data_IF_522338349179
#
_entry.id   IF_522338349179
#
_cell.length_a   1.000
_cell.length_b   1.000
_cell.length_c   1.000
_cell.angle_alpha   90.00
_cell.angle_beta   90.00
_cell.angle_gamma   90.00
#
_symmetry.space_group_name_H-M   'P 1'
#
loop_
_entity.id
_entity.type
_entity.pdbx_description
1 polymer ?
#
# COMPACT_ATOMS: atom_id res chain seq x y z
N UNK A 1 -10.26 -35.43 -5.45
CA UNK A 1 -11.17 -33.99 -4.67
C UNK A 1 -12.18 -33.91 -5.50
N UNK A 2 -13.36 -33.83 -5.14
CA UNK A 2 -14.32 -33.68 -5.66
C UNK A 2 -14.65 -32.42 -5.82
N UNK A 3 -14.62 -31.56 -7.32
CA UNK A 3 -14.89 -30.22 -7.18
C UNK A 3 -16.60 -30.25 -7.40
N UNK A 4 -16.85 -29.93 -6.27
CA UNK A 4 -18.32 -29.19 -6.32
C UNK A 4 -18.65 -28.14 -6.82
N UNK A 5 -19.72 -28.76 -8.30
CA UNK A 5 -20.13 -27.42 -8.77
C UNK A 5 -21.09 -26.37 -7.84
N UNK A 6 -20.25 -25.58 -6.97
CA UNK A 6 -21.14 -24.59 -6.31
C UNK A 6 -21.48 -23.28 -7.25
N UNK A 7 -22.88 -23.15 -6.80
CA UNK A 7 -23.38 -22.40 -7.96
C UNK A 7 -22.90 -20.90 -7.78
N UNK A 8 -23.01 -19.84 -8.26
CA UNK A 8 -22.86 -18.48 -7.77
C UNK A 8 -23.51 -18.01 -6.94
N UNK A 9 -23.39 -17.94 -5.57
CA UNK A 9 -24.64 -16.88 -5.20
C UNK A 9 -24.48 -15.40 -5.02
N UNK A 10 -25.69 -14.44 -4.66
CA UNK A 10 -25.37 -13.00 -4.85
C UNK A 10 -23.87 -12.74 -3.79
N UNK A 11 -23.42 -11.49 -4.17
CA UNK A 11 -22.54 -10.93 -3.34
C UNK A 11 -22.52 -10.39 -2.17
N UNK A 12 -23.89 -10.05 -1.70
CA UNK A 12 -24.78 -9.64 -0.54
C UNK A 12 -24.96 -11.01 0.66
N UNK A 13 -25.13 -11.91 0.12
CA UNK A 13 -25.30 -13.30 0.68
C UNK A 13 -24.22 -13.67 1.74
N UNK A 14 -22.73 -13.82 0.20
CA UNK A 14 -21.60 -13.62 0.45
C UNK A 14 -21.13 -12.95 1.73
N UNK A 15 -21.29 -11.24 1.80
CA UNK A 15 -21.11 -10.64 2.72
C UNK A 15 -21.47 -10.62 4.10
N UNK A 16 -23.27 -10.66 4.08
CA UNK A 16 -23.68 -10.89 5.48
C UNK A 16 -23.84 -12.51 5.82
N UNK A 17 -23.87 -13.50 5.33
CA UNK A 17 -24.24 -14.72 5.85
C UNK A 17 -22.63 -15.41 5.84
N UNK A 18 -21.82 -14.76 5.54
CA UNK A 18 -20.08 -15.42 5.80
C UNK A 18 -18.81 -14.57 6.31
N UNK A 19 -18.52 -13.31 5.27
CA UNK A 19 -17.54 -12.28 5.48
C UNK A 19 -17.65 -11.73 6.28
N UNK A 20 -19.11 -11.06 7.17
CA UNK A 20 -19.14 -10.23 8.47
C UNK A 20 -19.05 -11.13 9.75
N UNK A 21 -20.37 -11.93 9.56
CA UNK A 21 -20.30 -13.05 10.83
C UNK A 21 -19.03 -13.75 10.93
N UNK A 22 -18.13 -13.96 10.20
CA UNK A 22 -16.59 -14.97 10.36
C UNK A 22 -16.05 -13.64 11.41
N UNK A 23 -15.91 -12.57 10.52
CA UNK A 23 -15.29 -11.52 11.33
C UNK A 23 -15.32 -10.91 12.66
N UNK A 24 -17.03 -10.97 12.34
CA UNK A 24 -17.01 -10.55 13.90
C UNK A 24 -16.76 -11.34 14.68
N UNK A 25 -17.35 -13.03 14.97
CA UNK A 25 -16.55 -14.46 15.74
C UNK A 25 -15.36 -13.70 15.89
N UNK A 26 -13.77 -13.88 14.76
CA UNK A 26 -12.93 -14.01 14.87
C UNK A 26 -12.34 -12.56 15.80
N UNK A 27 -12.99 -11.23 15.80
CA UNK A 27 -13.11 -10.56 16.40
C UNK A 27 -12.97 -10.50 18.01
N UNK A 28 -13.82 -11.06 18.31
CA UNK A 28 -14.20 -11.85 19.73
C UNK A 28 -13.60 -12.81 20.26
N UNK A 29 -12.97 -13.78 19.32
CA UNK A 29 -12.30 -15.13 19.68
C UNK A 29 -10.91 -14.60 19.70
N UNK A 30 -10.43 -14.43 18.92
CA UNK A 30 -8.89 -13.49 18.53
C UNK A 30 -8.67 -12.91 20.13
N UNK A 31 -7.54 -13.23 20.44
CA UNK A 31 -6.76 -12.51 21.59
C UNK A 31 -6.05 -11.07 21.03
N UNK A 32 -6.34 -10.06 21.66
CA UNK A 32 -6.01 -9.01 22.03
C UNK A 32 -3.94 -8.88 22.06
N UNK A 33 -3.40 -7.91 21.43
CA UNK A 33 -1.90 -7.81 21.50
C UNK A 33 -1.45 -7.70 22.59
N UNK A 34 -2.19 -7.14 23.85
CA UNK A 34 -1.98 -7.16 25.01
C UNK A 34 -2.15 -7.90 25.76
N UNK A 35 -2.83 -9.30 25.25
CA UNK A 35 -2.92 -10.94 26.36
C UNK A 35 -2.11 -11.69 26.50
N UNK A 36 -1.44 -11.96 28.02
CA UNK A 36 -0.37 -12.75 27.95
C UNK A 36 0.09 -13.86 27.04
N UNK A 37 -1.08 -14.65 26.10
CA UNK A 37 -1.36 -15.61 25.50
C UNK A 37 -0.87 -15.52 23.90
N UNK A 38 -0.72 -13.88 24.40
CA UNK A 38 -0.87 -13.16 22.45
C UNK A 38 0.81 -13.64 21.81
N UNK A 39 0.77 -13.97 20.83
CA UNK A 39 2.41 -14.21 19.94
C UNK A 39 2.54 -13.10 19.31
N UNK A 40 3.35 -12.15 18.83
CA UNK A 40 3.68 -11.11 18.02
C UNK A 40 3.77 -12.00 17.01
N UNK A 41 3.39 -11.37 16.05
CA UNK A 41 3.29 -11.69 14.39
C UNK A 41 2.06 -12.74 13.91
N UNK A 42 1.64 -13.00 14.61
CA UNK A 42 0.25 -13.50 14.89
C UNK A 42 -0.95 -12.63 14.61
N UNK A 43 -2.45 -13.11 13.64
CA UNK A 43 -3.39 -12.56 14.08
C UNK A 43 -4.07 -12.07 15.37
N UNK A 44 -4.57 -10.89 15.52
CA UNK A 44 -4.88 -11.00 16.83
C UNK A 44 -6.46 -10.15 16.22
N UNK A 45 -7.27 -9.61 17.80
CA UNK A 45 -8.61 -9.00 17.19
C UNK A 45 -8.79 -8.02 17.15
N UNK A 46 -7.81 -6.79 17.04
CA UNK A 46 -7.92 -5.83 15.87
C UNK A 46 -7.34 -5.99 15.00
N UNK A 47 -7.03 -7.45 14.04
CA UNK A 47 -6.56 -8.18 12.71
C UNK A 47 -8.08 -7.96 12.32
N UNK A 48 -9.27 -8.77 12.84
CA UNK A 48 -9.77 -9.26 12.28
C UNK A 48 -11.10 -7.79 12.47
N UNK A 49 -11.09 -7.14 13.68
CA UNK A 49 -11.47 -5.71 13.07
C UNK A 49 -11.47 -4.74 12.44
N UNK A 50 -10.06 -4.42 12.00
CA UNK A 50 -9.28 -4.13 10.95
C UNK A 50 -9.93 -4.10 9.52
N UNK A 51 -9.92 -5.44 9.31
CA UNK A 51 -10.30 -6.28 8.10
C UNK A 51 -11.84 -5.99 7.49
N UNK A 52 -12.53 -6.13 8.93
CA UNK A 52 -14.17 -5.85 9.03
C UNK A 52 -14.43 -4.71 8.61
N UNK A 53 -13.67 -3.58 9.54
CA UNK A 53 -13.90 -2.07 8.53
C UNK A 53 -13.74 -2.11 7.35
N UNK A 54 -12.64 -2.74 6.69
CA UNK A 54 -11.96 -2.36 5.24
C UNK A 54 -13.07 -2.71 4.61
N UNK A 55 -14.37 -4.23 4.93
CA UNK A 55 -14.92 -4.79 4.14
C UNK A 55 -16.29 -3.94 4.13
N UNK A 56 -16.70 -3.02 5.39
CA UNK A 56 -17.74 -1.79 5.50
C UNK A 56 -17.36 -1.02 4.79
N UNK A 57 -16.07 -0.63 4.63
CA UNK A 57 -15.58 0.54 3.89
C UNK A 57 -16.08 0.14 2.30
N UNK A 58 -15.53 -0.96 2.14
CA UNK A 58 -15.62 -1.47 0.38
C UNK A 58 -17.28 -1.41 -0.06
N UNK A 59 -18.02 -1.90 0.67
CA UNK A 59 -19.51 -2.28 0.69
C UNK A 59 -20.03 -0.94 0.42
N UNK A 60 -19.34 -0.05 1.77
CA UNK A 60 -20.46 2.06 1.24
C UNK A 60 -19.95 1.96 0.26
N UNK A 61 -18.58 1.32 -0.41
CA UNK A 61 -17.76 2.45 -1.48
C UNK A 61 -18.47 1.76 -2.71
N UNK A 62 -19.02 0.75 -2.68
CA UNK A 62 -19.76 -0.02 -4.03
C UNK A 62 -20.87 0.04 -4.14
N UNK A 63 -21.57 0.53 -3.19
CA UNK A 63 -23.14 1.04 -3.05
C UNK A 63 -23.33 2.37 -3.03
N UNK A 64 -22.72 3.31 -3.29
CA UNK A 64 -22.44 4.67 -3.74
C UNK A 64 -23.38 4.46 -4.47
N UNK A 65 -24.85 5.50 -4.39
CA UNK A 65 -25.45 6.10 -5.74
C UNK A 65 -24.82 6.29 -7.18
N UNK A 66 -25.21 5.93 -8.07
CA UNK A 66 -24.94 6.43 -9.66
C UNK A 66 -24.95 7.65 -9.53
N UNK A 67 -24.05 8.63 -10.58
CA UNK A 67 -24.00 10.14 -10.45
C UNK A 67 -23.44 10.65 -9.20
N UNK A 68 -23.24 10.18 -8.51
CA UNK A 68 -22.81 10.76 -7.34
C UNK A 68 -20.89 11.84 -7.48
N UNK A 69 -20.53 12.43 -7.38
CA UNK A 69 -19.33 13.33 -7.95
C UNK A 69 -18.42 12.87 -6.92
N UNK A 70 -17.37 12.34 -7.24
CA UNK A 70 -16.26 12.48 -6.97
C UNK A 70 -14.81 13.20 -7.31
N UNK A 71 -14.38 14.16 -6.57
CA UNK A 71 -13.15 14.85 -7.17
C UNK A 71 -12.32 14.05 -7.13
N UNK A 72 -11.27 13.95 -7.38
CA UNK A 72 -9.68 13.52 -7.33
C UNK A 72 -8.86 13.88 -8.28
N UNK A 73 -7.70 13.87 -7.15
CA UNK A 73 -6.08 14.63 -8.16
C UNK A 73 -5.79 13.56 -9.03
N UNK A 74 -5.78 13.63 -10.50
CA UNK A 74 -5.07 12.76 -11.37
C UNK A 74 -3.72 13.19 -11.36
N UNK A 75 -3.32 11.97 -11.82
CA UNK A 75 -1.70 12.23 -12.31
C UNK A 75 -1.07 13.02 -13.33
N UNK A 76 -0.47 13.38 -13.77
CA UNK A 76 0.10 14.53 -14.74
C UNK A 76 -0.38 14.20 -16.03
N UNK A 77 -0.89 14.50 -16.84
CA UNK A 77 -1.00 14.40 -18.21
C UNK A 77 -0.02 14.67 -19.39
N UNK A 78 0.14 14.05 -20.37
CA UNK A 78 1.10 14.45 -21.65
C UNK A 78 0.19 15.01 -22.57
N UNK A 79 1.39 16.11 -23.23
CA UNK A 79 1.26 16.09 -24.62
C UNK A 79 2.17 15.96 -25.87
N UNK A 80 2.17 15.88 -26.72
CA UNK A 80 3.29 15.32 -27.58
C UNK A 80 4.29 16.88 -28.32
N UNK A 81 5.37 16.92 -27.73
CA UNK A 81 6.02 18.11 -29.03
C UNK A 81 7.42 17.94 -29.14
N UNK A 82 7.01 18.56 -31.10
CA UNK A 82 8.25 18.38 -31.49
C UNK A 82 9.43 19.00 -30.61
N UNK A 83 10.44 18.19 -30.69
CA UNK A 83 11.86 19.20 -30.00
C UNK A 83 12.40 18.71 -30.61
N UNK A 84 13.24 19.54 -31.19
CA UNK A 84 14.61 19.26 -32.08
C UNK A 84 14.06 18.47 -33.34
N UNK A 85 13.10 18.11 -33.62
CA UNK A 85 13.11 16.60 -34.59
C UNK A 85 12.09 15.56 -34.27
N UNK A 86 12.33 15.80 -32.23
CA UNK A 86 11.56 14.55 -31.94
C UNK A 86 10.58 14.56 -31.16
N UNK A 87 9.69 13.54 -31.77
CA UNK A 87 8.17 13.85 -30.61
C UNK A 87 8.93 13.15 -29.41
N UNK A 88 8.81 14.41 -28.16
CA UNK A 88 8.96 13.88 -26.68
C UNK A 88 7.28 14.19 -26.19
N UNK A 89 7.16 13.35 -25.22
CA UNK A 89 6.42 13.77 -23.88
C UNK A 89 6.48 14.47 -23.06
N UNK A 90 5.89 15.54 -23.22
CA UNK A 90 6.00 17.33 -21.91
C UNK A 90 4.81 16.87 -21.44
N UNK A 91 5.22 16.64 -19.95
CA UNK A 91 4.01 16.75 -18.83
C UNK A 91 3.36 17.87 -18.33
N UNK A 92 2.23 17.78 -17.92
CA UNK A 92 1.89 18.97 -17.30
C UNK A 92 1.70 18.65 -15.58
N UNK A 93 0.83 20.02 -14.99
CA UNK A 93 0.61 19.70 -13.68
C UNK A 93 -0.57 18.50 -13.02
N UNK A 94 -0.55 18.03 -12.29
CA UNK A 94 -1.54 17.30 -11.83
C UNK A 94 -2.82 18.54 -11.98
N UNK A 95 -3.84 17.64 -12.72
CA UNK A 95 -5.41 18.87 -12.34
C UNK A 95 -6.48 17.89 -11.24
N UNK A 96 -7.35 18.33 -10.65
CA UNK A 96 -8.63 17.31 -10.21
C UNK A 96 -9.60 17.48 -11.21
N UNK A 97 -10.07 16.10 -11.21
CA UNK A 97 -11.13 15.95 -12.31
C UNK A 97 -12.16 15.23 -11.13
N UNK A 98 -13.34 15.93 -11.68
CA UNK A 98 -14.44 15.09 -11.33
C UNK A 98 -14.97 14.03 -11.63
N UNK A 99 -15.47 12.79 -11.20
CA UNK A 99 -16.07 11.63 -11.87
C UNK A 99 -16.83 11.15 -11.01
N UNK A 100 -17.85 11.04 -11.87
CA UNK A 100 -19.30 10.07 -11.71
C UNK A 100 -18.87 9.10 -11.30
N UNK A 101 -19.56 8.54 -9.87
CA UNK A 101 -19.40 7.28 -9.23
C UNK A 101 -20.52 6.33 -9.95
N UNK A 102 -20.24 5.19 -10.64
CA UNK A 102 -20.93 4.29 -11.08
C UNK A 102 -21.15 3.09 -9.72
N UNK A 103 -22.81 2.95 -9.60
CA UNK A 103 -22.92 1.84 -8.37
C UNK A 103 -22.41 0.64 -8.90
N UNK A 104 -21.78 -0.10 -8.30
CA UNK A 104 -21.72 -1.87 -8.55
C UNK A 104 -22.57 -2.44 -8.95
N UNK A 105 -22.22 -3.36 -9.55
CA UNK A 105 -23.31 -3.92 -9.89
C UNK A 105 -23.40 -5.30 -8.72
N UNK A 106 -24.65 -5.51 -8.17
CA UNK A 106 -24.84 -6.29 -6.87
C UNK A 106 -24.46 -6.13 -5.80
N UNK A 107 -23.96 -4.47 -5.42
CA UNK A 107 -24.24 -3.54 -4.25
C UNK A 107 -25.96 -2.85 -4.07
N UNK A 108 -26.67 -2.68 -5.11
CA UNK A 108 -27.80 -2.02 -4.90
C UNK A 108 -28.65 -1.61 -3.94
N UNK A 109 -28.32 -2.92 -3.02
CA UNK A 109 -29.21 -3.36 -1.85
C UNK A 109 -28.92 -3.16 -0.67
N UNK A 110 -26.97 -2.41 -0.30
CA UNK A 110 -26.82 -1.92 0.89
C UNK A 110 -26.93 -0.47 0.67
N UNK A 111 -26.76 -0.11 2.05
CA UNK A 111 -26.99 1.29 2.53
C UNK A 111 -25.72 2.11 2.34
N UNK A 112 -25.26 2.34 1.67
CA UNK A 112 -23.81 3.46 1.78
C UNK A 112 -23.58 3.98 3.02
N UNK A 113 -24.47 4.86 3.27
CA UNK A 113 -23.85 5.34 4.41
C UNK A 113 -23.93 5.01 5.99
N UNK A 114 -24.85 3.84 6.13
CA UNK A 114 -25.12 3.06 7.05
C UNK A 114 -23.67 1.89 7.24
N UNK A 115 -23.25 1.31 6.12
CA UNK A 115 -21.89 0.98 6.06
C UNK A 115 -20.77 1.91 6.00
N UNK A 116 -20.68 2.77 5.74
CA UNK A 116 -19.55 3.49 6.27
C UNK A 116 -19.56 4.06 7.72
N UNK A 117 -21.36 4.60 8.53
CA UNK A 117 -20.78 4.36 9.61
C UNK A 117 -20.44 3.14 10.60
N UNK A 118 -20.43 2.10 10.36
CA UNK A 118 -20.04 0.59 10.44
C UNK A 118 -18.51 0.25 10.37
N UNK A 119 -18.24 1.03 9.13
CA UNK A 119 -16.72 1.16 8.88
C UNK A 119 -16.38 1.96 9.89
N UNK A 120 -16.69 3.46 10.17
CA UNK A 120 -16.08 4.26 11.27
C UNK A 120 -16.02 3.83 12.53
N UNK A 121 -16.92 3.04 12.97
CA UNK A 121 -17.52 2.64 14.21
C UNK A 121 -16.77 1.74 14.73
N UNK A 122 -16.13 0.67 13.87
CA UNK A 122 -15.20 -0.54 14.11
C UNK A 122 -13.77 0.28 14.26
N UNK A 123 -13.29 1.22 13.68
CA UNK A 123 -11.98 1.64 13.08
C UNK A 123 -11.83 2.57 14.34
N UNK A 124 -12.53 3.24 14.69
CA UNK A 124 -12.79 3.83 16.08
C UNK A 124 -12.80 3.10 17.35
N UNK A 125 -12.82 1.87 17.26
CA UNK A 125 -12.94 1.15 18.42
C UNK A 125 -11.70 0.68 18.48
N UNK A 126 -10.85 0.13 16.97
CA UNK A 126 -9.44 -0.25 17.20
C UNK A 126 -8.45 0.61 17.46
N UNK A 127 -8.79 2.25 17.27
CA UNK A 127 -8.32 3.58 17.34
C UNK A 127 -8.06 3.51 19.22
N UNK A 128 -9.00 2.94 19.69
CA UNK A 128 -9.39 3.15 21.02
C UNK A 128 -9.15 2.21 21.91
N UNK A 129 -8.52 0.92 21.56
CA UNK A 129 -7.72 0.09 21.81
C UNK A 129 -9.13 -0.98 22.34
N UNK A 130 -10.02 -1.16 22.32
CA UNK A 130 -10.99 -2.48 22.30
C UNK A 130 -10.40 -3.30 22.32
N UNK A 131 -9.55 -4.23 20.92
CA UNK A 131 -9.13 -4.44 20.22
C UNK A 131 -7.77 -4.88 20.71
N UNK A 132 -7.19 -4.07 21.75
CA UNK A 132 -5.94 -4.07 22.29
C UNK A 132 -5.36 -2.82 21.82
N UNK A 133 -3.92 -2.66 21.86
CA UNK A 133 -3.10 -1.53 22.10
C UNK A 133 -2.59 -1.44 21.09
N UNK A 134 -2.86 -0.24 19.91
CA UNK A 134 -2.14 -0.20 18.90
C UNK A 134 -2.01 1.40 18.02
N UNK A 135 -0.68 1.78 17.97
CA UNK A 135 -0.44 3.03 17.62
C UNK A 135 0.26 3.80 16.48
N UNK A 136 0.31 4.65 16.06
CA UNK A 136 0.88 5.08 14.87
C UNK A 136 2.49 4.98 15.54
N UNK A 137 3.79 4.79 14.89
CA UNK A 137 4.80 4.35 15.23
C UNK A 137 5.31 5.19 14.08
N UNK A 138 7.23 5.33 14.21
CA UNK A 138 7.61 6.61 13.47
C UNK A 138 7.73 6.04 12.06
N UNK A 139 7.94 6.31 11.08
CA UNK A 139 7.86 5.93 9.35
C UNK A 139 9.14 5.01 9.23
N UNK A 140 9.99 5.30 10.22
CA UNK A 140 11.37 4.49 9.97
C UNK A 140 11.37 3.33 11.02
N UNK A 141 10.58 3.61 11.65
CA UNK A 141 10.51 2.11 12.30
C UNK A 141 9.83 0.55 11.94
N UNK A 142 8.58 1.54 11.24
CA UNK A 142 7.44 0.69 10.68
C UNK A 142 8.30 -0.34 9.05
N UNK A 143 9.34 0.70 8.67
CA UNK A 143 9.44 0.00 7.53
C UNK A 143 11.24 -1.07 8.06
N UNK A 144 11.45 -0.91 9.31
CA UNK A 144 12.88 -1.50 9.28
C UNK A 144 12.86 -2.74 10.13
N UNK A 145 13.47 -3.72 10.38
CA UNK A 145 13.51 -5.23 10.50
C UNK A 145 12.99 -5.14 11.66
N UNK A 146 13.53 -4.29 12.88
CA UNK A 146 13.05 -4.29 13.93
C UNK A 146 11.45 -4.50 14.65
N UNK A 147 11.13 -3.57 13.36
CA UNK A 147 9.51 -2.86 13.45
C UNK A 147 8.96 -3.52 12.64
N UNK A 148 8.62 -4.80 12.50
CA UNK A 148 8.32 -5.98 12.10
C UNK A 148 6.90 -5.96 12.47
N UNK A 149 6.65 -6.06 13.78
CA UNK A 149 5.84 -6.50 15.35
C UNK A 149 5.39 -5.40 15.97
N UNK A 150 5.82 -3.95 15.26
CA UNK A 150 5.33 -3.10 15.75
C UNK A 150 4.34 -2.74 16.34
N UNK A 151 3.69 -1.94 17.01
CA UNK A 151 2.50 -2.00 17.49
C UNK A 151 1.10 -1.05 16.64
N UNK A 152 1.74 -0.60 15.18
CA UNK A 152 1.00 -0.15 13.89
C UNK A 152 0.39 -1.12 13.43
N UNK A 153 1.13 -2.34 13.59
CA UNK A 153 0.67 -3.22 12.59
C UNK A 153 -0.59 -4.11 13.34
N UNK A 154 -1.41 -3.74 12.67
CA UNK A 154 -2.94 -4.93 13.20
C UNK A 154 -2.10 -6.35 12.41
N UNK A 155 -1.99 -6.45 11.29
CA UNK A 155 -1.53 -7.58 11.04
C UNK A 155 0.04 -7.43 9.64
N UNK A 156 0.56 -8.64 9.32
CA UNK A 156 1.68 -8.35 8.43
C UNK A 156 2.21 -9.62 8.05
N UNK A 157 2.74 -10.13 6.99
CA UNK A 157 3.28 -11.46 6.76
C UNK A 157 4.62 -11.28 7.14
N UNK A 158 5.13 -12.28 8.15
CA UNK A 158 6.14 -12.15 8.53
C UNK A 158 7.54 -13.12 7.63
N UNK A 159 8.22 -12.46 6.72
CA UNK A 159 9.31 -12.89 5.76
C UNK A 159 10.33 -13.34 6.89
N UNK A 160 11.63 -14.24 6.48
CA UNK A 160 13.00 -14.57 7.05
C UNK A 160 14.01 -14.04 5.77
N UNK A 161 14.86 -13.46 5.55
CA UNK A 161 15.56 -13.24 5.02
C UNK A 161 16.84 -13.83 4.82
N UNK A 162 17.47 -14.80 3.56
CA UNK A 162 18.22 -15.67 3.39
C UNK A 162 17.50 -16.84 3.70
N UNK A 163 16.83 -17.30 3.91
CA UNK A 163 15.39 -18.63 4.12
C UNK A 163 14.83 -19.00 2.65
N UNK A 164 15.26 -19.93 2.14
CA UNK A 164 14.57 -20.56 0.88
C UNK A 164 12.96 -20.81 0.75
N UNK A 165 12.24 -21.23 2.29
CA UNK A 165 11.08 -21.64 2.93
C UNK A 165 10.17 -20.77 2.99
N UNK A 166 10.94 -19.57 3.43
CA UNK A 166 9.97 -18.64 4.26
C UNK A 166 10.75 -17.05 4.13
N UNK A 167 11.25 -17.01 2.98
CA UNK A 167 11.99 -15.84 2.31
C UNK A 167 10.75 -15.50 1.01
N UNK A 168 10.87 -13.81 0.79
CA UNK A 168 10.27 -13.39 -0.65
C UNK A 168 11.09 -12.72 -1.30
N UNK A 169 10.82 -13.12 -2.66
CA UNK A 169 11.22 -12.30 -3.67
C UNK A 169 10.85 -10.99 -4.18
N UNK A 170 9.90 -10.92 -3.08
CA UNK A 170 8.59 -9.48 -3.45
C UNK A 170 9.56 -8.24 -3.36
N UNK A 171 11.00 -7.88 -2.14
CA UNK A 171 11.43 -6.72 -2.32
C UNK A 171 12.59 -6.83 -3.86
N UNK A 172 13.04 -8.08 -3.90
CA UNK A 172 13.92 -8.13 -5.15
C UNK A 172 13.30 -7.58 -6.21
N UNK A 173 12.17 -7.97 -6.53
CA UNK A 173 11.33 -7.54 -7.91
C UNK A 173 10.75 -5.32 -7.58
N UNK A 174 11.14 -4.92 -6.61
CA UNK A 174 10.25 -3.80 -6.38
C UNK A 174 11.84 -3.02 -5.96
N UNK A 175 12.91 -3.68 -5.61
CA UNK A 175 13.96 -2.60 -4.74
C UNK A 175 15.37 -2.98 -5.38
N UNK A 176 15.65 -4.49 -6.28
CA UNK A 176 16.81 -5.16 -6.67
C UNK A 176 17.42 -5.62 -5.29
N UNK A 177 18.65 -6.39 -5.81
CA UNK A 177 19.69 -6.93 -4.96
C UNK A 177 20.74 -5.92 -4.18
N UNK A 178 21.10 -5.73 -3.15
CA UNK A 178 21.92 -4.82 -2.53
C UNK A 178 23.32 -5.73 -2.29
N UNK A 179 24.59 -5.07 -2.57
CA UNK A 179 26.09 -5.77 -2.18
C UNK A 179 26.36 -5.64 -1.12
N UNK A 180 27.10 -6.44 -0.88
CA UNK A 180 28.19 -6.08 0.21
C UNK A 180 28.65 -4.49 0.55
N UNK A 181 28.64 -3.56 -0.42
CA UNK A 181 29.23 -2.23 -0.93
C UNK A 181 28.03 -1.08 -0.86
N UNK A 182 26.68 -1.45 -0.98
CA UNK A 182 25.74 -1.21 -0.97
C UNK A 182 25.04 -0.61 -2.80
N UNK A 183 25.70 -1.02 -3.43
CA UNK A 183 25.40 -1.16 -4.83
C UNK A 183 23.92 -1.83 -5.20
N UNK A 184 23.14 -1.79 -6.06
CA UNK A 184 22.30 -2.42 -6.73
C UNK A 184 22.76 -2.83 -7.59
N UNK A 185 23.23 -4.16 -7.53
CA UNK A 185 23.36 -5.45 -8.73
C UNK A 185 22.82 -5.76 -9.56
N UNK A 186 21.23 -5.97 -9.12
CA UNK A 186 20.26 -6.48 -10.04
C UNK A 186 18.98 -5.37 -10.75
N UNK A 187 18.72 -5.32 -12.25
CA UNK A 187 17.64 -5.11 -12.52
C UNK A 187 16.41 -4.72 -11.40
N UNK A 188 15.82 -3.60 -11.49
CA UNK A 188 14.37 -3.31 -11.10
C UNK A 188 13.42 -3.66 -12.08
N UNK A 189 12.88 -4.66 -11.88
CA UNK A 189 11.50 -5.41 -12.65
C UNK A 189 9.91 -4.57 -12.82
N UNK A 190 10.28 -3.95 -11.42
CA UNK A 190 9.21 -2.66 -11.01
C UNK A 190 9.45 -1.70 -10.67
N UNK A 191 9.48 -0.53 -11.51
CA UNK A 191 9.51 0.59 -10.55
C UNK A 191 8.50 1.95 -10.72
N UNK A 192 8.83 2.74 -9.78
CA UNK A 192 7.30 4.16 -9.63
C UNK A 192 7.84 4.49 -10.83
N UNK A 193 6.74 5.14 -11.58
CA UNK A 193 6.92 6.54 -12.39
C UNK A 193 6.84 7.70 -11.47
N UNK A 194 7.60 8.80 -13.03
CA UNK A 194 7.97 9.76 -12.46
C UNK A 194 6.50 10.67 -12.28
N UNK A 195 5.74 10.36 -12.79
CA UNK A 195 4.46 10.98 -12.24
C UNK A 195 3.80 10.88 -10.93
N UNK A 196 4.03 9.35 -10.38
CA UNK A 196 3.81 9.14 -9.04
C UNK A 196 4.64 9.91 -8.12
N UNK A 197 5.90 10.29 -8.42
CA UNK A 197 6.76 11.22 -7.71
C UNK A 197 6.47 12.49 -7.36
N UNK A 198 5.79 12.77 -8.73
CA UNK A 198 5.18 14.67 -8.89
C UNK A 198 3.80 14.69 -8.43
N UNK A 199 3.23 13.48 -7.86
CA UNK A 199 2.09 13.85 -6.62
C UNK A 199 2.50 14.21 -5.55
N UNK A 200 3.15 14.07 -4.92
CA UNK A 200 3.79 14.27 -3.59
C UNK A 200 4.03 15.95 -3.80
N UNK A 201 3.91 16.33 -2.32
CA UNK A 201 3.69 17.53 -2.14
C UNK A 201 5.21 18.11 -1.93
N UNK A 202 6.01 19.25 -1.90
CA UNK A 202 7.41 19.67 -1.41
C UNK A 202 7.59 19.19 -0.08
N UNK A 203 7.10 19.24 1.08
CA UNK A 203 7.15 19.03 2.18
C UNK A 203 6.66 18.05 2.92
N UNK A 204 6.16 16.57 1.50
CA UNK A 204 6.23 15.17 2.08
C UNK A 204 7.49 14.81 2.42
N UNK A 205 7.36 14.87 3.42
CA UNK A 205 8.56 13.69 4.05
C UNK A 205 9.02 12.05 4.07
N UNK A 206 7.45 11.71 3.10
CA UNK A 206 7.71 10.04 3.06
C UNK A 206 8.33 10.06 1.46
N UNK A 207 8.37 11.32 1.03
CA UNK A 207 9.67 11.04 -0.29
C UNK A 207 10.83 10.88 0.28
N UNK A 208 11.20 11.79 1.53
CA UNK A 208 12.94 11.84 1.29
C UNK A 208 12.94 10.75 2.60
N UNK A 209 11.97 9.88 3.07
CA UNK A 209 12.15 8.57 4.20
C UNK A 209 12.04 7.60 2.84
N UNK A 210 10.98 7.36 2.15
CA UNK A 210 10.12 6.48 1.33
C UNK A 210 10.89 6.00 0.12
N UNK A 211 11.99 7.23 -0.62
CA UNK A 211 12.20 7.50 -1.89
C UNK A 211 13.11 6.99 -1.81
N UNK A 212 14.07 6.37 -2.69
CA UNK A 212 15.56 6.27 -3.04
C UNK A 212 15.31 7.10 -4.38
N UNK A 213 16.30 8.51 -4.19
CA UNK A 213 16.25 9.35 -5.43
C UNK A 213 17.25 9.28 -6.39
N UNK A 214 18.53 8.40 -5.92
CA UNK A 214 19.59 7.94 -6.40
C UNK A 214 20.64 7.14 -5.76
N UNK A 215 21.27 6.20 -6.58
CA UNK A 215 21.89 4.83 -5.45
C UNK A 215 23.68 4.39 -6.43
N UNK A 216 24.32 3.73 -6.09
CA UNK A 216 25.17 3.36 -6.76
C UNK A 216 25.04 2.10 -7.48
N UNK A 217 24.84 1.79 -8.47
CA UNK A 217 25.04 1.07 -9.31
C UNK A 217 26.10 -0.01 -9.54
N UNK A 218 26.36 -1.20 -9.16
CA UNK A 218 27.38 -2.76 -9.29
C UNK A 218 28.49 -1.92 -10.69
N UNK A 219 29.43 -2.15 -10.62
CA UNK A 219 30.60 -1.77 -12.02
C UNK A 219 30.55 -0.16 -12.33
N UNK A 220 29.61 0.47 -11.34
CA UNK A 220 29.42 2.36 -11.31
C UNK A 220 30.03 3.19 -10.35
N UNK A 221 30.75 3.79 -10.10
CA UNK A 221 31.18 4.99 -9.32
C UNK A 221 29.88 5.51 -8.32
N UNK A 222 28.93 6.47 -9.64
CA UNK A 222 28.21 6.93 -9.83
C UNK A 222 27.13 6.52 -10.79
N UNK A 223 25.58 6.06 -10.26
CA UNK A 223 24.89 5.81 -11.42
C UNK A 223 23.44 6.03 -10.76
N UNK A 224 22.71 7.12 -11.61
CA UNK A 224 21.21 7.40 -11.63
C UNK A 224 20.48 5.74 -11.99
N UNK A 225 20.53 4.69 -11.56
CA UNK A 225 19.47 3.80 -11.25
C UNK A 225 19.76 3.28 -12.97
N UNK A 226 20.85 3.03 -13.69
CA UNK A 226 21.14 2.64 -14.78
C UNK A 226 20.68 3.41 -16.12
N UNK A 227 20.48 4.84 -15.59
CA UNK A 227 19.62 5.32 -16.68
C UNK A 227 18.32 5.99 -16.70
N UNK A 228 17.59 5.39 -15.48
CA UNK A 228 16.40 5.70 -15.34
C UNK A 228 16.19 6.62 -13.96
N UNK A 229 15.37 8.34 -14.59
CA UNK A 229 15.56 9.38 -13.87
C UNK A 229 14.33 8.80 -12.96
N UNK A 230 13.51 7.54 -12.15
CA UNK A 230 12.55 6.93 -11.52
C UNK A 230 12.86 6.94 -9.98
N UNK A 231 12.16 7.36 -9.45
CA UNK A 231 12.83 7.33 -7.93
C UNK A 231 12.01 5.72 -7.59
N UNK A 232 13.44 5.17 -6.42
CA UNK A 232 12.44 3.90 -6.20
C UNK A 232 12.17 3.92 -4.55
N UNK A 233 11.60 2.43 -4.30
CA UNK A 233 10.97 2.57 -3.04
C UNK A 233 12.38 2.46 -2.13
N UNK A 234 12.60 3.51 -1.34
CA UNK A 234 14.14 3.34 -0.46
C UNK A 234 13.65 2.50 1.38
N UNK A 235 12.18 2.65 1.25
CA UNK A 235 11.89 2.22 2.51
C UNK A 235 12.16 0.44 2.62
N UNK A 236 12.59 -0.37 1.72
CA UNK A 236 13.30 -1.47 2.03
C UNK A 236 14.62 -1.89 1.16
N UNK A 237 15.25 -0.84 1.33
CA UNK A 237 16.71 -1.14 1.43
C UNK A 237 17.01 -0.37 2.36
N UNK A 238 18.47 -1.54 3.24
CA UNK A 238 18.88 -1.18 4.07
C UNK A 238 20.23 -0.50 4.06
N UNK A 239 20.52 -0.61 2.97
CA UNK A 239 21.96 -0.80 3.05
C UNK A 239 22.20 0.66 1.44
N UNK A 240 21.41 0.79 1.29
CA UNK A 240 21.60 2.05 -0.16
C UNK A 240 21.58 3.32 0.16
N UNK A 241 22.79 3.94 0.10
CA UNK A 241 23.17 5.38 0.24
C UNK A 241 22.16 6.05 -0.85
N UNK A 242 21.36 7.01 0.00
CA UNK A 242 20.15 8.00 -0.90
C UNK A 242 21.31 9.08 -1.55
N UNK A 243 21.93 9.13 -2.60
CA UNK A 243 22.47 10.71 -3.20
C UNK A 243 21.38 11.73 -3.27
N UNK A 244 22.11 12.91 -3.97
CA UNK A 244 21.11 13.38 -4.51
C UNK A 244 19.87 13.42 -5.55
N UNK A 245 18.55 13.96 -5.54
CA UNK A 245 17.54 13.38 -6.23
C UNK A 245 18.23 14.34 -7.88
N UNK A 246 18.23 13.59 -8.89
CA UNK A 246 17.89 14.30 -10.08
C UNK A 246 16.48 15.01 -10.14
N UNK A 247 15.80 14.99 -9.96
CA UNK A 247 15.13 16.30 -9.92
C UNK A 247 15.39 17.61 -9.24
N UNK A 248 16.17 17.66 -8.41
CA UNK A 248 16.67 18.80 -7.76
C UNK A 248 17.81 19.37 -8.56
N UNK A 249 18.36 18.63 -9.24
CA UNK A 249 19.60 19.08 -10.52
C UNK A 249 19.49 18.35 -11.85
N UNK A 250 18.40 18.56 -12.65
CA UNK A 250 17.96 18.27 -13.62
C UNK A 250 19.11 18.79 -14.97
N UNK A 251 20.40 17.42 -15.45
CA UNK A 251 21.07 18.18 -16.37
C UNK A 251 20.52 17.91 -17.51
#
# INVERSE_FOLDING_TARGET
>A
QQYTNSPRIPIKDVYTQTIIPLLDDAKDMLYKNTDTNFQAGRVCAASAAGLLAKVYATIASAAMPEGEIVTVKTGPQFVMQNINGTNTKVYTEPVPMDFAKDQVAGYESFNSQEYYQLAYDVAKDVKGGVYGTHNLESYDLIWSPSGKTCSEHLFSLQSKSGDELYGTLFTYHYCGMTNEKGHIENSLTVGNSKHWYLLFEEDDYRVDKGVLHCWIREGSDTSWGGGSYFPNFGKWQEMVTNLESPFDNPE
#
